data_IF_262425743181
#
_entry.id   IF_262425743181
#
_cell.length_a   1.000
_cell.length_b   1.000
_cell.length_c   1.000
_cell.angle_alpha   90.00
_cell.angle_beta   90.00
_cell.angle_gamma   90.00
#
_symmetry.space_group_name_H-M   'P 1'
#
loop_
_entity.id
_entity.type
_entity.pdbx_description
1 polymer ?
#
# COMPACT_ATOMS: atom_id res chain seq x y z
N UNK A 1 19.03 0.28 -0.21
CA UNK A 1 17.85 -0.75 0.26
C UNK A 1 16.43 0.39 0.04
N UNK A 2 15.41 -0.28 -0.57
CA UNK A 2 14.29 0.67 -0.42
C UNK A 2 13.18 -0.42 -0.13
N UNK A 3 11.96 0.01 0.86
CA UNK A 3 10.65 -0.78 1.01
C UNK A 3 9.63 0.39 1.01
N UNK A 4 8.97 -0.70 -0.44
CA UNK A 4 7.61 0.15 -0.94
C UNK A 4 6.57 -0.65 -0.02
N UNK A 5 5.87 0.34 0.86
CA UNK A 5 4.83 0.31 1.49
C UNK A 5 3.70 -0.90 0.52
N UNK A 6 3.28 -0.26 -0.42
CA UNK A 6 2.10 -0.45 -1.59
C UNK A 6 2.50 -0.37 -3.01
N UNK A 7 2.40 -1.24 -3.80
CA UNK A 7 2.36 -1.60 -5.67
C UNK A 7 0.96 -2.21 -5.84
N UNK A 8 0.74 -2.29 -7.09
CA UNK A 8 -0.28 -2.83 -7.49
C UNK A 8 0.20 -4.08 -8.33
N UNK A 9 1.03 -4.97 -8.10
CA UNK A 9 1.18 -6.17 -9.20
C UNK A 9 0.62 -6.66 -9.91
N UNK A 10 -0.22 -7.55 -8.49
CA UNK A 10 -0.99 -8.58 -9.06
C UNK A 10 -2.04 -7.73 -10.06
N UNK A 11 -2.46 -7.01 -9.43
CA UNK A 11 -3.96 -6.02 -9.99
C UNK A 11 -3.30 -5.46 -11.73
N UNK A 12 -2.38 -5.37 -11.95
CA UNK A 12 -1.79 -5.27 -13.53
C UNK A 12 -1.27 -6.32 -14.47
N UNK A 13 -0.99 -7.37 -13.67
CA UNK A 13 -1.30 -8.92 -14.06
C UNK A 13 -3.00 -9.15 -14.56
N UNK A 14 -3.61 -8.82 -13.35
CA UNK A 14 -5.14 -8.94 -13.68
C UNK A 14 -5.87 -8.33 -14.61
N UNK A 15 -5.57 -7.36 -14.82
CA UNK A 15 -6.11 -6.18 -15.99
C UNK A 15 -5.39 -6.51 -17.39
N UNK A 16 -4.30 -7.26 -17.26
CA UNK A 16 -3.78 -7.47 -18.88
C UNK A 16 -3.86 -8.63 -19.23
N UNK A 17 -4.17 -9.85 -18.52
CA UNK A 17 -4.05 -11.13 -18.72
C UNK A 17 -2.55 -11.41 -18.46
N UNK A 18 -2.22 -12.71 -17.84
CA UNK A 18 -0.76 -13.52 -17.60
C UNK A 18 -0.01 -13.16 -19.07
N UNK A 19 -1.03 -13.74 -20.46
CA UNK A 19 -0.53 -13.59 -21.61
C UNK A 19 -0.22 -12.50 -21.89
N UNK A 20 -0.71 -11.15 -22.26
CA UNK A 20 -0.47 -10.01 -22.84
C UNK A 20 0.23 -8.98 -22.34
N UNK A 21 0.29 -9.48 -20.56
CA UNK A 21 1.16 -8.52 -19.99
C UNK A 21 2.63 -8.97 -20.38
N UNK A 22 3.56 -7.78 -20.43
CA UNK A 22 5.11 -8.22 -20.81
C UNK A 22 5.61 -8.85 -19.42
N UNK A 23 6.55 -10.19 -19.48
CA UNK A 23 7.39 -10.49 -18.28
C UNK A 23 7.68 -9.02 -17.64
N UNK A 24 7.71 -9.73 -16.17
CA UNK A 24 8.15 -8.64 -14.89
C UNK A 24 9.86 -8.88 -15.18
N UNK A 25 10.34 -9.40 -15.78
CA UNK A 25 11.57 -9.84 -15.68
C UNK A 25 12.54 -8.84 -16.98
N UNK A 26 11.77 -8.06 -17.28
CA UNK A 26 12.31 -7.06 -18.49
C UNK A 26 11.64 -6.11 -18.07
N UNK A 27 12.66 -5.08 -18.42
CA UNK A 27 12.83 -3.54 -18.57
C UNK A 27 12.01 -2.73 -19.27
N UNK A 28 10.64 -2.85 -19.12
CA UNK A 28 9.66 -1.87 -20.36
C UNK A 28 9.69 -0.47 -20.06
N UNK A 29 9.94 0.07 -20.85
CA UNK A 29 9.47 1.65 -20.90
C UNK A 29 8.30 1.43 -20.69
N UNK A 30 8.29 2.53 -19.64
CA UNK A 30 6.73 3.22 -19.40
C UNK A 30 6.07 2.29 -18.39
N UNK A 31 6.90 1.24 -17.92
CA UNK A 31 6.35 0.23 -17.00
C UNK A 31 6.91 1.22 -15.88
N UNK A 32 5.57 0.80 -14.44
CA UNK A 32 6.33 2.22 -13.48
C UNK A 32 7.24 0.91 -12.69
N UNK A 33 7.08 -0.49 -12.28
CA UNK A 33 7.89 -1.27 -12.01
C UNK A 33 7.82 -2.59 -12.63
N UNK A 34 9.27 -2.97 -12.07
CA UNK A 34 9.75 -4.82 -12.63
C UNK A 34 10.89 -5.14 -11.60
N UNK A 35 11.30 -6.47 -12.00
CA UNK A 35 12.65 -7.25 -11.48
C UNK A 35 14.10 -5.87 -11.52
N UNK A 36 13.82 -5.67 -13.09
CA UNK A 36 15.20 -4.67 -13.36
C UNK A 36 15.26 -3.62 -12.39
N UNK A 37 13.98 -2.82 -12.34
CA UNK A 37 13.89 -1.50 -11.58
C UNK A 37 14.16 -1.82 -10.15
N UNK A 38 13.41 -2.87 -9.70
CA UNK A 38 13.88 -3.31 -8.26
C UNK A 38 15.32 -3.82 -8.38
N UNK A 39 16.27 -4.31 -8.58
CA UNK A 39 17.21 -4.38 -8.49
C UNK A 39 18.23 -3.17 -8.75
N UNK A 40 17.82 -2.37 -9.57
CA UNK A 40 18.78 -0.91 -10.00
C UNK A 40 18.63 -0.15 -8.68
N UNK A 41 17.28 -0.22 -8.07
CA UNK A 41 17.18 0.79 -6.67
C UNK A 41 17.28 0.21 -5.72
N UNK A 42 17.42 -1.17 -5.42
CA UNK A 42 17.56 -2.21 -4.89
C UNK A 42 16.52 -2.28 -3.56
N UNK A 43 15.41 -2.87 -4.32
CA UNK A 43 14.24 -2.89 -3.55
C UNK A 43 14.32 -4.47 -2.53
N UNK A 44 13.68 -4.05 -1.49
CA UNK A 44 14.05 -5.46 -0.48
C UNK A 44 12.88 -5.33 -0.44
N UNK A 45 12.00 -5.18 -0.03
CA UNK A 45 10.48 -5.65 0.59
C UNK A 45 9.10 -4.77 -0.43
N UNK A 46 8.34 -5.14 -1.18
CA UNK A 46 7.07 -4.44 -1.27
C UNK A 46 5.90 -5.22 -0.74
N UNK A 47 5.15 -4.08 -0.28
CA UNK A 47 3.55 -4.59 0.16
C UNK A 47 2.90 -4.87 -1.25
N UNK A 48 2.77 -6.13 -1.87
CA UNK A 48 1.92 -6.35 -2.90
C UNK A 48 0.49 -6.44 -2.77
N UNK A 49 -0.40 -5.39 -3.27
CA UNK A 49 -1.69 -5.47 -3.06
C UNK A 49 -2.48 -6.40 -4.07
N UNK A 50 -3.78 -6.87 -2.96
CA UNK A 50 -4.50 -7.95 -3.42
C UNK A 50 -5.60 -6.92 -3.16
N UNK A 51 -6.09 -6.21 -4.54
CA UNK A 51 -6.98 -5.28 -4.28
C UNK A 51 -8.49 -6.29 -5.15
N UNK A 52 -9.74 -6.55 -3.98
CA UNK A 52 -10.41 -7.19 -4.21
C UNK A 52 -11.94 -6.38 -5.40
N UNK A 53 -11.31 -5.63 -5.90
CA UNK A 53 -12.33 -4.86 -6.73
C UNK A 53 -13.20 -6.12 -7.29
N UNK A 54 -14.26 -5.73 -7.74
CA UNK A 54 -15.28 -6.14 -8.34
C UNK A 54 -16.08 -5.42 -9.24
N UNK A 55 -15.91 -5.82 -10.74
CA UNK A 55 -17.33 -4.58 -11.40
C UNK A 55 -18.39 -4.03 -10.95
N UNK A 56 -18.92 -3.22 -11.02
CA UNK A 56 -20.09 -2.47 -10.45
C UNK A 56 -21.36 -2.06 -11.54
N UNK A 57 -22.30 -2.35 -11.62
CA UNK A 57 -22.86 -1.61 -12.55
C UNK A 57 -23.25 -0.70 -12.36
N UNK A 58 -22.89 0.45 -11.27
CA UNK A 58 -23.25 1.19 -11.40
C UNK A 58 -22.00 2.42 -12.07
N UNK A 59 -23.02 2.79 -13.03
CA UNK A 59 -22.34 3.79 -13.81
C UNK A 59 -21.45 5.17 -13.40
N UNK A 60 -21.76 5.22 -12.22
CA UNK A 60 -21.03 6.60 -12.01
C UNK A 60 -19.55 6.29 -11.32
N UNK A 61 -19.63 4.91 -10.61
CA UNK A 61 -18.59 4.46 -9.85
C UNK A 61 -17.99 3.89 -11.06
N UNK A 62 -17.95 3.22 -12.07
CA UNK A 62 -16.97 2.79 -13.44
C UNK A 62 -16.70 4.08 -13.89
N UNK A 63 -17.08 5.35 -14.09
CA UNK A 63 -17.11 6.65 -14.83
C UNK A 63 -15.56 7.06 -14.08
N UNK A 64 -16.38 7.07 -12.37
CA UNK A 64 -14.95 7.68 -11.51
C UNK A 64 -14.11 6.96 -11.72
N UNK A 65 -13.70 5.56 -11.13
CA UNK A 65 -12.96 4.93 -11.72
C UNK A 65 -12.26 4.90 -12.76
N UNK A 66 -12.62 5.12 -14.20
CA UNK A 66 -12.06 5.20 -15.45
C UNK A 66 -11.34 6.47 -15.21
N UNK A 67 -11.95 7.35 -14.90
CA UNK A 67 -11.33 8.62 -14.44
C UNK A 67 -10.30 8.92 -13.96
N UNK A 68 -10.04 7.91 -13.03
CA UNK A 68 -8.90 8.53 -11.85
C UNK A 68 -8.04 7.09 -12.38
N UNK A 69 -8.06 5.96 -12.78
CA UNK A 69 -7.32 5.14 -13.00
C UNK A 69 -7.31 4.37 -14.37
N UNK A 70 -8.12 5.19 -15.22
CA UNK A 70 -7.65 4.80 -16.80
C UNK A 70 -8.68 3.81 -17.33
N UNK A 71 -8.77 3.09 -18.40
CA UNK A 71 -9.34 1.63 -18.72
C UNK A 71 -9.38 0.44 -17.79
N UNK A 72 -10.52 0.86 -17.07
CA UNK A 72 -10.53 -0.26 -15.70
C UNK A 72 -11.82 -1.05 -16.47
N UNK A 73 -11.23 -2.50 -16.69
CA UNK A 73 -12.53 -3.47 -17.25
C UNK A 73 -12.19 -4.44 -16.29
N UNK A 74 -13.30 -5.04 -15.08
CA UNK A 74 -13.08 -5.84 -14.00
C UNK A 74 -12.89 -7.45 -15.26
N UNK A 75 -12.84 -8.24 -14.78
CA UNK A 75 -13.15 -9.64 -16.06
C UNK A 75 -13.88 -9.99 -15.63
N UNK A 76 -14.26 -10.31 -16.80
CA UNK A 76 -16.08 -10.84 -16.63
C UNK A 76 -16.57 -12.36 -15.94
N UNK A 77 -15.22 -12.62 -16.03
CA UNK A 77 -15.02 -14.09 -14.66
C UNK A 77 -15.29 -14.43 -13.92
N UNK A 78 -14.72 -13.11 -12.52
CA UNK A 78 -14.80 -12.90 -11.43
C UNK A 78 -16.24 -12.54 -11.32
N UNK A 79 -16.84 -13.41 -10.35
CA UNK A 79 -18.54 -12.73 -9.56
C UNK A 79 -18.57 -12.24 -8.65
N UNK A 80 -17.18 -12.33 -7.83
CA UNK A 80 -17.50 -11.84 -6.30
C UNK A 80 -15.85 -11.21 -5.68
N UNK A 81 -16.28 -10.69 -4.92
CA UNK A 81 -14.42 -9.68 -4.17
C UNK A 81 -13.51 -10.84 -3.68
N UNK A 82 -14.34 -12.04 -2.93
CA UNK A 82 -13.48 -13.54 -2.79
C UNK A 82 -12.72 -14.26 -4.11
N UNK A 83 -13.21 -14.21 -5.22
CA UNK A 83 -12.81 -14.73 -6.29
C UNK A 83 -11.13 -13.95 -6.81
N UNK A 84 -11.71 -12.76 -6.99
CA UNK A 84 -10.56 -11.73 -7.56
C UNK A 84 -9.89 -11.43 -5.93
N UNK A 85 -9.40 -11.94 -4.94
CA UNK A 85 -8.73 -11.80 -4.29
C UNK A 85 -7.95 -12.89 -3.88
N UNK A 86 -8.14 -14.13 -4.27
CA UNK A 86 -7.51 -15.73 -4.50
C UNK A 86 -7.19 -15.49 -6.11
N UNK A 87 -7.71 -15.16 -7.16
CA UNK A 87 -6.95 -14.98 -8.24
C UNK A 87 -5.26 -13.96 -8.01
N UNK A 88 -6.03 -12.64 -7.81
CA UNK A 88 -4.17 -12.29 -7.03
C UNK A 88 -3.14 -12.95 -6.31
N UNK A 89 -3.86 -13.35 -5.47
CA UNK A 89 -2.95 -14.65 -4.36
C UNK A 89 -1.97 -15.58 -5.85
N UNK A 90 -3.07 -15.82 -6.42
CA UNK A 90 -2.60 -17.09 -7.24
C UNK A 90 -1.46 -16.65 -8.25
N UNK A 91 -1.36 -15.03 -9.13
CA UNK A 91 -0.64 -14.56 -9.91
C UNK A 91 0.72 -13.81 -9.20
N UNK A 92 0.80 -13.70 -7.65
CA UNK A 92 1.62 -13.82 -6.38
C UNK A 92 2.20 -14.84 -6.37
N UNK A 93 1.89 -16.10 -6.28
CA UNK A 93 2.28 -17.69 -6.62
C UNK A 93 3.00 -17.76 -7.89
N UNK A 94 2.63 -17.58 -8.73
CA UNK A 94 2.78 -17.78 -10.46
C UNK A 94 4.20 -16.73 -10.55
N UNK A 95 4.30 -15.39 -10.18
CA UNK A 95 5.54 -14.97 -10.18
C UNK A 95 6.97 -15.13 -9.09
N UNK A 96 6.62 -15.57 -7.93
CA UNK A 96 7.43 -16.44 -7.48
C UNK A 96 7.51 -17.73 -7.78
N UNK A 97 7.14 -18.30 -8.20
CA UNK A 97 7.30 -19.36 -9.14
C UNK A 97 8.36 -18.91 -10.76
N UNK A 98 8.13 -18.21 -11.22
CA UNK A 98 8.19 -17.96 -12.61
C UNK A 98 9.75 -17.10 -12.60
N UNK A 99 10.25 -16.69 -10.93
CA UNK A 99 11.24 -16.09 -10.61
C UNK A 99 11.82 -15.79 -9.53
N UNK A 100 12.28 -16.98 -8.82
CA UNK A 100 12.36 -17.74 -7.42
C UNK A 100 13.52 -17.31 -7.08
N UNK A 101 14.58 -16.58 -7.88
CA UNK A 101 15.92 -15.99 -7.32
C UNK A 101 15.57 -14.27 -7.32
N UNK A 102 14.48 -13.94 -7.94
CA UNK A 102 14.07 -12.56 -7.96
C UNK A 102 13.07 -12.00 -6.93
N UNK A 103 11.73 -12.89 -6.79
CA UNK A 103 10.67 -12.74 -6.04
C UNK A 103 10.69 -13.93 -5.27
N UNK A 104 10.54 -13.25 -3.70
CA UNK A 104 9.80 -14.09 -2.73
C UNK A 104 8.82 -13.95 -2.15
N UNK A 105 7.49 -14.82 -2.04
CA UNK A 105 6.31 -14.02 -0.94
C UNK A 105 7.02 -14.67 0.32
N UNK A 106 6.84 -13.42 1.24
CA UNK A 106 7.30 -13.27 2.69
C UNK A 106 6.59 -14.05 3.53
N UNK A 107 6.39 -14.70 4.54
CA UNK A 107 5.31 -15.39 5.14
C UNK A 107 5.72 -15.81 6.84
N UNK A 108 7.29 -15.33 7.04
CA UNK A 108 7.78 -15.57 8.18
C UNK A 108 8.62 -14.25 8.38
N UNK A 109 9.19 -14.12 9.46
CA UNK A 109 10.72 -13.54 10.00
C UNK A 109 11.86 -13.83 9.25
N UNK A 110 11.62 -15.05 9.65
CA UNK A 110 13.19 -15.72 9.00
C UNK A 110 13.10 -15.55 7.53
N UNK A 111 11.80 -15.88 6.83
CA UNK A 111 11.80 -15.29 5.03
C UNK A 111 12.41 -13.87 4.49
N UNK A 112 12.18 -12.47 5.73
CA UNK A 112 12.52 -11.25 5.83
C UNK A 112 14.36 -11.34 5.70
N UNK A 113 14.37 -12.14 6.38
CA UNK A 113 15.88 -11.94 7.06
C UNK A 113 16.87 -13.10 6.13
N UNK A 114 16.35 -13.81 4.86
CA UNK A 114 16.83 -14.93 4.37
C UNK A 114 16.33 -14.13 2.50
N UNK A 115 16.08 -13.64 2.48
CA UNK A 115 15.93 -12.79 1.39
C UNK A 115 17.21 -12.79 0.09
N UNK A 116 18.03 -12.52 0.41
CA UNK A 116 19.49 -12.78 0.11
C UNK A 116 19.39 -11.23 -0.91
N UNK A 117 19.45 -11.70 -2.02
CA UNK A 117 19.61 -10.81 -3.54
C UNK A 117 17.84 -10.43 -3.94
N UNK A 118 16.90 -11.08 -3.57
CA UNK A 118 15.78 -11.61 -4.02
C UNK A 118 14.53 -10.08 -3.17
N UNK A 119 13.93 -9.47 -4.23
CA UNK A 119 12.49 -8.87 -3.44
C UNK A 119 11.74 -9.41 -2.80
N UNK A 120 11.38 -9.00 -1.55
CA UNK A 120 10.41 -9.98 -0.46
C UNK A 120 8.79 -9.61 -0.48
N UNK A 121 8.05 -9.94 -1.29
CA UNK A 121 6.80 -9.63 -1.33
C UNK A 121 5.94 -9.17 -0.02
N UNK A 122 5.47 -9.41 0.54
CA UNK A 122 4.47 -8.99 1.73
C UNK A 122 3.05 -8.71 1.13
N UNK A 123 2.12 -9.72 1.16
CA UNK A 123 0.97 -10.04 0.49
C UNK A 123 -0.30 -9.17 1.35
N UNK A 124 -1.02 -8.19 0.63
CA UNK A 124 -1.12 -7.00 1.44
C UNK A 124 -2.98 -6.86 0.61
N UNK A 125 -3.99 -7.30 1.45
CA UNK A 125 -5.14 -7.09 1.19
C UNK A 125 -5.64 -5.64 1.22
N UNK A 126 -5.99 -4.82 -0.09
CA UNK A 126 -6.76 -3.67 0.17
C UNK A 126 -8.03 -3.77 -0.19
N UNK A 127 -8.59 -3.33 1.41
CA UNK A 127 -10.17 -3.56 1.07
C UNK A 127 -10.53 -4.66 1.49
N UNK A 128 -11.57 -5.46 2.86
CA UNK A 128 -11.56 -6.16 3.38
C UNK A 128 -13.51 -7.01 2.46
N UNK A 129 -13.90 -6.15 1.30
CA UNK A 129 -14.86 -7.03 0.68
C UNK A 129 -14.42 -8.36 0.20
N UNK A 130 -13.32 -9.12 0.43
CA UNK A 130 -13.16 -10.35 0.30
C UNK A 130 -13.78 -11.47 1.58
N UNK A 131 -13.30 -10.61 2.46
CA UNK A 131 -14.03 -11.43 3.85
C UNK A 131 -15.46 -11.37 4.13
N UNK A 132 -16.32 -12.40 4.33
CA UNK A 132 -17.41 -12.82 4.41
C UNK A 132 -17.77 -12.29 5.80
N UNK A 133 -16.83 -12.71 6.89
CA UNK A 133 -16.69 -12.85 8.11
C UNK A 133 -15.33 -12.17 9.26
N UNK A 134 -14.83 -12.23 10.18
CA UNK A 134 -13.30 -11.81 10.22
C UNK A 134 -12.56 -12.87 10.40
N UNK A 135 -13.28 -13.80 10.73
CA UNK A 135 -12.53 -15.51 10.46
C UNK A 135 -12.11 -16.07 9.72
N UNK A 136 -12.59 -15.11 8.56
CA UNK A 136 -12.24 -15.30 6.81
C UNK A 136 -10.61 -15.00 6.93
N UNK A 137 -10.01 -14.39 7.53
CA UNK A 137 -8.91 -13.57 7.23
C UNK A 137 -8.07 -15.02 7.40
N UNK A 138 -8.31 -15.77 8.68
CA UNK A 138 -6.92 -17.20 8.84
C UNK A 138 -7.11 -17.59 7.31
N UNK A 139 -7.87 -17.73 6.66
CA UNK A 139 -7.77 -18.52 5.30
C UNK A 139 -6.51 -17.73 4.58
N UNK A 140 -6.58 -16.54 4.31
CA UNK A 140 -5.94 -15.39 3.53
C UNK A 140 -4.38 -15.34 4.45
N UNK A 141 -4.68 -15.45 5.41
CA UNK A 141 -3.16 -15.78 6.24
C UNK A 141 -2.47 -17.14 6.21
N UNK A 142 -3.06 -18.39 6.36
CA UNK A 142 -2.26 -18.75 5.40
C UNK A 142 -2.27 -18.89 4.41
N UNK A 143 -2.57 -18.59 2.94
CA UNK A 143 -2.07 -18.45 2.09
C UNK A 143 -1.24 -17.05 1.91
N UNK A 144 -0.44 -16.47 3.02
CA UNK A 144 0.50 -15.73 2.87
C UNK A 144 0.02 -14.21 3.60
N UNK A 145 -0.93 -14.01 3.65
CA UNK A 145 -1.15 -12.37 3.48
C UNK A 145 -0.80 -11.90 5.08
N UNK A 146 -0.30 -11.06 5.48
CA UNK A 146 0.49 -10.46 6.49
C UNK A 146 -0.09 -8.73 6.81
N UNK A 147 -1.13 -8.43 5.90
CA UNK A 147 -1.43 -7.34 5.82
C UNK A 147 -2.66 -6.92 5.20
N UNK A 148 -3.70 -6.24 5.85
CA UNK A 148 -5.03 -6.10 5.66
C UNK A 148 -5.57 -4.50 5.67
N UNK A 149 -5.90 -3.64 4.56
CA UNK A 149 -6.60 -2.21 4.91
C UNK A 149 -7.98 -2.54 4.60
N UNK A 150 -8.62 -1.90 5.86
CA UNK A 150 -10.16 -2.39 6.27
C UNK A 150 -10.81 -1.48 4.84
N UNK A 151 -10.60 -1.06 4.17
CA UNK A 151 -11.77 -0.46 3.06
C UNK A 151 -10.71 -0.30 2.06
N UNK A 152 -11.26 0.13 0.80
CA UNK A 152 -11.11 1.00 -0.21
C UNK A 152 -11.81 2.06 -0.33
N UNK A 153 -11.86 2.79 -1.69
CA UNK A 153 -12.82 3.87 -1.92
C UNK A 153 -14.15 3.81 -1.89
N UNK A 154 -14.73 2.71 -1.36
CA UNK A 154 -16.06 2.24 -1.25
C UNK A 154 -16.05 1.86 0.29
N UNK A 155 -16.93 2.22 1.00
CA UNK A 155 -17.67 1.63 2.51
C UNK A 155 -17.91 0.14 2.11
N UNK A 156 -17.57 -0.57 3.61
CA UNK A 156 -17.83 -2.09 3.41
C UNK A 156 -18.76 -2.24 4.78
N UNK A 157 -19.10 -3.41 4.85
CA UNK A 157 -19.28 -3.97 6.19
C UNK A 157 -18.37 -3.79 7.66
N UNK A 158 -16.88 -3.93 7.34
CA UNK A 158 -16.74 -3.16 8.93
C UNK A 158 -15.74 -1.58 9.17
N UNK A 159 -15.97 -1.11 8.31
CA UNK A 159 -16.00 0.59 8.01
C UNK A 159 -16.21 1.32 6.79
N UNK A 160 -15.92 2.28 7.18
CA UNK A 160 -16.74 3.65 6.12
C UNK A 160 -15.12 4.10 5.81
N UNK A 161 -15.02 4.15 4.46
CA UNK A 161 -13.93 4.61 3.50
C UNK A 161 -13.64 6.02 3.53
N UNK A 162 -12.83 6.52 2.66
CA UNK A 162 -12.18 7.89 2.80
C UNK A 162 -13.61 8.69 2.08
N UNK A 163 -13.98 7.72 1.15
CA UNK A 163 -15.15 8.72 0.13
C UNK A 163 -16.35 8.38 0.65
N UNK A 164 -16.26 7.76 1.86
CA UNK A 164 -17.95 7.96 2.62
C UNK A 164 -18.60 9.20 2.61
N UNK A 165 -19.72 8.85 2.24
CA UNK A 165 -21.11 10.04 2.63
C UNK A 165 -21.46 10.22 3.78
N UNK A 166 -20.88 9.66 4.50
CA UNK A 166 -21.14 9.65 6.02
C UNK A 166 -20.19 8.75 6.82
N UNK A 167 -19.34 9.55 7.62
CA UNK A 167 -18.23 8.63 8.29
C UNK A 167 -18.53 8.09 9.45
N UNK A 168 -19.08 7.06 9.36
CA UNK A 168 -19.66 6.07 11.18
C UNK A 168 -18.20 5.35 11.22
N UNK A 169 -17.32 5.63 10.94
CA UNK A 169 -15.93 4.78 11.64
C UNK A 169 -15.98 3.24 11.62
N UNK A 170 -15.70 2.47 12.51
CA UNK A 170 -15.61 1.57 12.53
C UNK A 170 -17.22 0.57 12.78
N UNK A 171 -17.10 -0.26 12.66
CA UNK A 171 -18.29 -1.10 12.82
C UNK A 171 -18.10 -2.19 13.86
N UNK A 172 -18.78 -2.75 14.59
CA UNK A 172 -18.43 -3.85 15.69
C UNK A 172 -17.66 -5.48 14.54
N UNK A 173 -18.02 -5.48 13.62
CA UNK A 173 -17.62 -5.90 13.00
C UNK A 173 -16.28 -5.98 12.24
N UNK A 174 -16.03 -4.73 12.37
CA UNK A 174 -14.89 -3.74 11.74
C UNK A 174 -13.66 -3.84 13.40
N UNK A 175 -14.51 -3.60 13.96
CA UNK A 175 -13.45 -3.78 15.53
C UNK A 175 -13.21 -5.09 15.32
N UNK A 176 -14.11 -6.53 15.55
CA UNK A 176 -13.77 -7.90 15.64
C UNK A 176 -12.69 -7.82 14.68
N UNK A 177 -12.56 -7.16 13.21
CA UNK A 177 -12.07 -7.75 12.51
C UNK A 177 -10.34 -6.87 12.65
N UNK A 178 -10.40 -5.72 13.49
CA UNK A 178 -9.18 -5.37 14.00
C UNK A 178 -8.52 -6.45 15.15
N UNK A 179 -9.23 -6.71 16.26
CA UNK A 179 -8.98 -7.86 17.14
C UNK A 179 -8.17 -9.45 16.58
N UNK A 180 -8.86 -9.85 15.59
CA UNK A 180 -8.43 -10.95 14.88
C UNK A 180 -7.57 -10.56 14.09
N UNK A 181 -7.14 -9.52 13.46
CA UNK A 181 -5.88 -9.37 12.90
C UNK A 181 -4.96 -9.38 13.71
N UNK A 182 -4.86 -8.41 14.74
CA UNK A 182 -4.04 -8.65 15.93
C UNK A 182 -3.36 -9.79 16.76
N UNK A 183 -4.75 -10.52 16.33
CA UNK A 183 -4.36 -12.14 17.54
C UNK A 183 -3.65 -12.79 15.73
N UNK A 184 -3.46 -12.46 15.18
CA UNK A 184 -2.93 -13.34 13.90
C UNK A 184 -1.19 -12.67 13.65
N UNK A 185 -0.87 -11.34 14.08
CA UNK A 185 -0.06 -10.75 13.78
C UNK A 185 -0.01 -10.16 12.23
N UNK A 186 -1.22 -9.85 11.90
CA UNK A 186 -1.51 -9.50 10.59
C UNK A 186 -1.36 -7.64 10.97
N UNK A 187 -0.74 -6.84 9.75
CA UNK A 187 -0.49 -5.51 9.77
C UNK A 187 -2.10 -5.10 9.58
N UNK A 188 -2.36 -3.91 10.30
CA UNK A 188 -4.07 -2.98 10.12
C UNK A 188 -3.46 -2.01 9.21
N UNK A 189 -3.29 -1.75 7.79
CA UNK A 189 -3.56 -0.27 6.84
C UNK A 189 -4.52 0.71 6.93
N UNK A 190 -4.58 1.82 7.48
CA UNK A 190 -5.52 2.67 7.14
C UNK A 190 -5.60 3.68 6.61
N UNK A 191 -4.60 3.26 5.00
CA UNK A 191 -5.39 3.97 3.77
C UNK A 191 -6.20 3.63 3.44
N UNK A 192 -6.73 4.26 2.84
CA UNK A 192 -8.51 4.64 2.12
C UNK A 192 -9.33 4.41 3.48
N UNK A 193 -9.51 4.75 4.53
CA UNK A 193 -10.52 4.56 5.64
C UNK A 193 -10.63 5.86 6.09
N UNK A 194 -11.84 6.04 6.52
CA UNK A 194 -12.09 7.30 6.48
C UNK A 194 -11.37 8.38 8.00
N UNK A 195 -11.53 9.75 8.45
CA UNK A 195 -10.95 9.87 9.32
C UNK A 195 -11.17 9.48 10.91
N UNK A 196 -12.56 8.73 10.94
CA UNK A 196 -13.23 8.11 12.31
C UNK A 196 -12.88 6.92 12.08
N UNK A 197 -12.81 6.12 10.84
CA UNK A 197 -12.28 4.78 10.70
C UNK A 197 -11.03 4.51 11.40
N UNK A 198 -10.37 5.79 10.69
CA UNK A 198 -8.55 5.51 11.26
C UNK A 198 -8.49 6.15 13.25
N UNK A 199 -9.34 7.15 13.13
CA UNK A 199 -9.31 7.23 14.95
C UNK A 199 -9.70 6.11 15.67
N UNK A 200 -11.15 5.35 15.15
CA UNK A 200 -11.39 4.08 15.95
C UNK A 200 -10.38 2.86 15.87
N UNK A 201 -9.65 2.66 14.53
CA UNK A 201 -8.77 1.41 14.53
C UNK A 201 -7.53 1.78 15.51
N UNK A 202 -6.95 2.95 15.42
CA UNK A 202 -5.89 3.79 16.08
C UNK A 202 -6.34 3.57 17.72
N UNK A 203 -7.19 3.82 18.19
CA UNK A 203 -8.08 3.32 20.03
C UNK A 203 -8.35 1.56 20.00
N UNK A 204 -8.68 0.95 18.91
CA UNK A 204 -9.24 -0.31 19.00
C UNK A 204 -7.97 -1.41 18.85
N UNK A 205 -6.99 -1.12 17.79
CA UNK A 205 -5.58 -1.80 17.79
C UNK A 205 -4.73 -2.15 19.15
N UNK A 206 -4.33 -3.33 19.01
CA UNK A 206 -3.27 -3.80 19.67
C UNK A 206 -2.07 -3.45 19.66
N UNK A 207 -2.14 -3.75 18.14
CA UNK A 207 -0.60 -3.21 17.42
C UNK A 207 -1.08 -2.06 17.15
N UNK A 208 0.60 -1.77 16.60
CA UNK A 208 1.01 -0.31 15.88
C UNK A 208 -0.25 -0.67 14.32
N UNK A 209 -1.16 0.14 13.96
CA UNK A 209 -2.10 0.43 12.57
C UNK A 209 -0.76 1.63 11.66
N UNK A 210 -0.99 1.61 10.21
CA UNK A 210 -0.24 2.44 9.59
C UNK A 210 -0.63 3.07 8.35
N UNK A 211 0.02 3.53 7.77
CA UNK A 211 -0.85 4.06 6.33
C UNK A 211 0.13 3.56 5.36
N UNK A 212 -0.08 3.44 4.27
CA UNK A 212 0.69 2.26 3.40
C UNK A 212 1.07 3.15 2.70
N UNK A 213 -0.09 3.96 1.83
CA UNK A 213 0.08 5.32 0.87
C UNK A 213 -0.69 6.19 1.09
N UNK A 214 -0.47 7.18 1.74
CA UNK A 214 -1.12 8.72 1.74
C UNK A 214 -0.19 9.67 2.37
N UNK A 215 -0.90 10.86 2.00
CA UNK A 215 0.32 12.28 2.19
C UNK A 215 -0.47 12.75 3.23
N UNK A 216 0.30 14.31 3.68
CA UNK A 216 -0.42 14.89 4.62
C UNK A 216 -1.53 16.08 3.61
N UNK A 217 -3.18 16.03 4.52
CA UNK A 217 -4.26 16.98 4.57
C UNK A 217 -3.86 18.27 4.65
N UNK A 218 -2.93 18.85 5.46
CA UNK A 218 -2.60 20.01 5.43
C UNK A 218 -1.98 20.95 4.15
N UNK A 219 -1.05 19.99 3.30
CA UNK A 219 -0.31 20.25 2.62
C UNK A 219 -1.09 19.73 1.04
N UNK A 220 -2.39 19.22 0.86
CA UNK A 220 -2.83 19.16 -0.38
C UNK A 220 -3.87 18.46 0.63
N UNK A 221 -5.36 19.30 0.41
CA UNK A 221 -6.21 18.94 0.56
C UNK A 221 -7.34 17.89 -0.43
N UNK A 222 -6.79 16.65 0.02
CA UNK A 222 -7.34 15.35 -0.48
C UNK A 222 -8.08 14.64 0.52
N UNK A 223 -8.96 13.94 0.38
CA UNK A 223 -9.35 13.00 1.16
C UNK A 223 -9.04 11.84 1.33
N UNK A 224 -7.75 11.28 0.23
CA UNK A 224 -6.85 10.33 0.34
C UNK A 224 -5.71 10.37 1.32
N UNK A 225 -5.71 11.93 1.91
CA UNK A 225 -4.85 12.63 3.16
C UNK A 225 -4.57 12.25 4.64
N UNK A 226 -3.89 12.34 4.89
CA UNK A 226 -3.99 11.89 6.42
C UNK A 226 -3.82 13.30 7.45
N UNK A 227 -4.66 13.80 8.38
CA UNK A 227 -4.67 14.82 8.93
C UNK A 227 -3.30 14.69 10.02
N UNK A 228 -2.84 16.26 10.56
CA UNK A 228 -1.93 16.28 11.41
C UNK A 228 -2.37 15.78 13.12
N UNK A 229 -3.58 15.52 13.25
CA UNK A 229 -3.73 14.74 14.55
C UNK A 229 -3.57 13.26 14.25
N UNK A 230 -3.78 12.68 13.24
CA UNK A 230 -3.77 11.39 12.91
C UNK A 230 -2.47 10.98 12.70
N UNK A 231 -1.67 11.96 11.65
CA UNK A 231 -0.10 11.61 11.87
C UNK A 231 0.89 11.36 13.06
N UNK A 232 0.38 12.66 14.08
CA UNK A 232 0.87 12.08 15.27
C UNK A 232 0.06 11.02 16.45
N UNK A 233 -0.98 11.02 15.86
CA UNK A 233 -1.57 9.79 16.85
C UNK A 233 -0.56 7.93 16.19
N UNK A 234 -0.50 8.08 15.05
CA UNK A 234 0.09 7.07 14.66
C UNK A 234 1.76 7.26 14.93
N UNK A 235 1.73 8.01 15.25
CA UNK A 235 3.49 8.15 15.57
C UNK A 235 3.48 7.69 16.96
N UNK A 236 2.19 8.54 17.76
CA UNK A 236 2.19 7.89 19.25
C UNK A 236 2.05 6.19 19.45
N UNK A 237 1.63 5.77 18.51
CA UNK A 237 1.43 4.77 18.88
C UNK A 237 2.52 3.55 17.57
N UNK A 238 3.42 4.12 17.02
CA UNK A 238 4.69 2.95 16.42
C UNK A 238 4.60 3.54 15.45
N UNK A 239 3.33 3.54 14.51
CA UNK A 239 2.91 3.13 13.44
C UNK A 239 3.47 4.62 12.09
N UNK A 240 3.40 4.11 11.19
CA UNK A 240 4.17 4.55 9.86
C UNK A 240 3.05 5.72 8.97
N UNK A 241 3.74 5.94 7.88
CA UNK A 241 2.65 6.82 6.77
C UNK A 241 3.59 6.63 5.46
N UNK A 242 3.45 5.69 4.78
CA UNK A 242 3.90 5.84 3.65
C UNK A 242 3.26 6.64 2.62
N UNK A 243 4.31 7.36 2.35
CA UNK A 243 4.57 8.53 0.85
C UNK A 243 3.63 7.73 -0.15
N UNK A 244 2.38 8.72 -0.77
CA UNK A 244 1.91 7.89 -2.10
C UNK A 244 2.44 9.02 -3.29
N UNK A 245 2.28 8.39 -4.67
CA UNK A 245 2.75 8.80 -5.70
C UNK A 245 2.02 9.37 -6.43
N UNK A 246 0.51 9.53 -6.02
CA UNK A 246 -0.40 10.25 -6.61
C UNK A 246 -0.85 11.62 -6.80
N UNK A 247 -0.97 12.30 -7.69
CA UNK A 247 -0.85 13.53 -8.06
C UNK A 247 -1.91 14.26 -6.99
N UNK A 248 -2.96 13.57 -7.12
CA UNK A 248 -4.10 14.22 -6.28
C UNK A 248 -3.90 14.75 -5.10
N UNK A 249 -3.10 13.67 -4.16
CA UNK A 249 -2.46 13.57 -3.19
C UNK A 249 -1.25 14.42 -2.87
N UNK A 250 -0.33 14.53 -4.02
CA UNK A 250 0.87 15.30 -3.50
C UNK A 250 0.40 17.27 -4.03
N UNK A 251 -0.52 17.31 -4.87
CA UNK A 251 -0.52 18.90 -5.27
C UNK A 251 0.31 19.64 -6.44
N UNK A 252 -0.34 20.34 -6.61
CA UNK A 252 0.54 20.96 -7.85
C UNK A 252 1.55 21.77 -6.81
N UNK A 253 3.19 21.67 -7.80
CA UNK A 253 3.71 21.21 -8.88
C UNK A 253 3.68 19.95 -8.02
N UNK A 254 3.18 18.92 -9.25
CA UNK A 254 3.65 17.71 -9.07
C UNK A 254 4.92 17.05 -9.08
N UNK A 255 6.08 17.38 -8.25
CA UNK A 255 7.27 17.18 -8.03
C UNK A 255 7.83 16.79 -7.63
N UNK A 256 9.35 15.71 -7.22
CA UNK A 256 9.63 15.29 -6.13
C UNK A 256 9.74 15.85 -4.80
N UNK A 257 10.09 17.62 -5.01
CA UNK A 257 10.34 18.48 -3.70
C UNK A 257 9.52 18.79 -3.48
N UNK A 258 8.18 18.61 -3.96
CA UNK A 258 6.49 18.91 -3.67
C UNK A 258 6.06 17.40 -2.89
N UNK A 259 6.67 16.26 -3.46
CA UNK A 259 6.29 14.98 -2.42
C UNK A 259 7.20 15.28 -1.06
N UNK A 260 8.61 15.81 -1.46
CA UNK A 260 9.87 15.59 -0.19
C UNK A 260 8.77 16.46 0.95
N UNK A 261 8.24 17.45 0.61
CA UNK A 261 7.84 18.64 1.95
C UNK A 261 6.69 17.83 2.42
N UNK A 262 5.73 16.63 1.98
CA UNK A 262 5.12 15.95 2.85
C UNK A 262 5.87 14.83 3.60
N UNK A 263 7.12 14.45 3.19
CA UNK A 263 7.79 13.62 4.03
C UNK A 263 8.53 14.95 5.47
N UNK A 264 8.84 15.62 5.38
CA UNK A 264 9.20 17.02 6.20
C UNK A 264 8.06 17.38 7.25
N UNK A 265 7.11 17.20 6.37
CA UNK A 265 5.85 17.89 7.55
C UNK A 265 5.46 16.41 8.80
N UNK A 266 5.53 15.50 7.95
CA UNK A 266 5.73 14.22 8.94
C UNK A 266 6.47 14.37 9.81
N UNK A 267 8.36 14.33 9.54
CA UNK A 267 9.75 14.78 10.42
C UNK A 267 8.55 15.48 11.06
N UNK A 268 8.48 16.53 11.08
CA UNK A 268 8.42 17.62 12.40
C UNK A 268 6.75 17.74 13.09
N UNK A 269 5.83 16.90 12.34
CA UNK A 269 4.75 16.16 13.79
C UNK A 269 5.34 15.15 14.54
N UNK A 270 4.88 14.42 13.60
CA UNK A 270 5.40 12.86 14.29
C UNK A 270 7.10 11.69 14.27
N UNK A 271 7.97 12.75 14.21
CA UNK A 271 9.37 12.76 14.37
C UNK A 271 10.16 11.57 13.41
N UNK A 272 10.99 11.38 12.83
CA UNK A 272 11.94 10.79 12.24
C UNK A 272 11.21 9.51 11.52
N UNK A 273 10.95 8.42 12.65
CA UNK A 273 10.31 6.99 12.23
C UNK A 273 9.05 7.39 11.37
N UNK A 274 8.47 8.39 11.15
CA UNK A 274 6.86 8.35 10.41
C UNK A 274 6.98 8.06 9.42
N UNK A 275 7.82 9.15 8.26
CA UNK A 275 7.46 8.59 6.82
C UNK A 275 8.37 7.83 6.19
N UNK A 276 7.65 7.12 5.61
CA UNK A 276 8.25 5.69 4.71
C UNK A 276 7.73 6.06 3.25
N UNK A 277 8.01 4.65 2.48
CA UNK A 277 7.84 5.10 0.93
C UNK A 277 6.27 4.12 0.77
N UNK A 278 5.03 4.94 -0.18
CA UNK A 278 4.66 3.38 -0.86
C UNK A 278 3.85 4.58 -2.02
N UNK A 279 4.37 3.98 -2.87
CA UNK A 279 4.43 4.64 -4.01
C UNK A 279 2.77 4.52 -4.94
N UNK A 280 2.72 3.34 -4.55
CA UNK A 280 1.76 2.99 -5.48
C UNK A 280 1.07 3.05 -7.18
N UNK A 281 2.59 2.44 -7.28
CA UNK A 281 2.70 1.91 -8.61
C UNK A 281 2.11 0.67 -9.17
N UNK A 282 2.13 0.88 -10.45
CA UNK A 282 1.33 -0.31 -11.16
C UNK A 282 -0.18 0.13 -10.91
N UNK A 283 -0.45 0.89 -10.25
CA UNK A 283 -2.08 0.87 -9.63
C UNK A 283 -2.65 2.36 -10.53
N UNK A 284 -1.42 2.90 -10.58
CA UNK A 284 -1.90 4.64 -11.04
C UNK A 284 -1.41 5.22 -12.74
N UNK A 285 -2.02 5.60 -13.13
CA UNK A 285 -1.87 6.10 -14.54
C UNK A 285 -0.66 7.57 -14.85
N UNK A 286 -0.78 8.09 -14.00
CA UNK A 286 -0.12 9.53 -14.13
C UNK A 286 0.41 9.67 -12.91
N UNK A 287 2.18 9.71 -12.98
CA UNK A 287 3.23 9.72 -12.02
C UNK A 287 3.30 11.41 -11.81
N UNK A 288 4.24 11.87 -10.60
CA UNK A 288 4.66 12.87 -10.42
C UNK A 288 5.80 12.75 -11.60
N UNK A 289 5.88 14.36 -12.01
CA UNK A 289 6.78 14.86 -12.58
C UNK A 289 8.03 14.32 -12.46
N UNK A 290 9.15 13.15 -13.70
CA UNK A 290 10.31 12.82 -13.24
C UNK A 290 10.06 11.49 -12.48
N UNK A 291 9.10 11.24 -11.69
CA UNK A 291 9.05 9.88 -10.95
C UNK A 291 8.15 8.87 -12.11
N UNK A 292 8.58 8.38 -13.10
CA UNK A 292 7.68 7.63 -13.70
C UNK A 292 7.76 6.05 -13.22
N UNK A 293 8.86 5.95 -12.98
CA UNK A 293 9.33 4.42 -12.46
C UNK A 293 10.00 4.51 -11.44
N UNK A 294 10.03 3.45 -10.64
CA UNK A 294 10.76 2.99 -9.33
C UNK A 294 12.27 3.28 -9.89
N UNK A 295 12.86 3.56 -11.28
CA UNK A 295 14.31 3.59 -11.61
C UNK A 295 14.91 5.07 -11.37
N UNK A 296 13.51 5.96 -11.11
CA UNK A 296 14.12 7.15 -10.66
C UNK A 296 13.85 7.97 -9.28
N UNK A 297 14.01 6.85 -9.03
CA UNK A 297 13.85 7.32 -7.13
C UNK A 297 15.07 8.48 -6.86
N UNK A 298 16.11 8.34 -7.25
CA UNK A 298 16.68 9.09 -7.45
C UNK A 298 16.69 10.62 -6.96
N UNK A 299 15.66 10.69 -8.05
CA UNK A 299 14.88 12.04 -7.66
C UNK A 299 14.13 12.63 -6.97
N UNK A 300 13.66 11.70 -5.99
CA UNK A 300 12.82 12.20 -4.87
C UNK A 300 14.07 12.40 -3.94
N UNK A 301 14.89 11.08 -3.97
CA UNK A 301 15.64 11.24 -2.70
C UNK A 301 16.78 12.67 -2.93
N UNK A 302 16.97 13.29 -4.07
CA UNK A 302 17.44 14.74 -4.18
C UNK A 302 16.39 15.58 -3.64
N UNK A 303 15.32 15.55 -4.17
CA UNK A 303 14.25 16.10 -3.59
C UNK A 303 14.42 16.43 -2.66
N UNK A 304 13.98 15.31 -0.92
CA UNK A 304 14.15 15.51 0.08
C UNK A 304 15.41 16.38 0.75
N UNK A 305 16.62 15.87 -0.07
CA UNK A 305 17.98 16.66 0.57
C UNK A 305 17.94 18.08 0.18
N UNK A 306 17.39 18.58 -1.15
CA UNK A 306 17.17 19.76 -1.72
C UNK A 306 16.02 21.24 -0.66
N UNK A 307 15.23 20.07 0.16
CA UNK A 307 14.25 20.77 1.34
C UNK A 307 15.16 20.47 2.62
N UNK A 308 16.36 20.65 2.80
CA UNK A 308 16.93 20.19 3.73
C UNK A 308 16.51 19.03 4.67
N UNK A 309 16.66 17.75 4.52
CA UNK A 309 16.02 16.53 5.13
C UNK A 309 17.57 15.83 5.20
N UNK A 310 17.82 15.35 6.22
CA UNK A 310 18.96 15.08 6.57
C UNK A 310 19.37 13.69 6.09
N UNK A 311 20.45 13.33 5.98
CA UNK A 311 20.71 11.84 5.26
C UNK A 311 20.35 10.60 5.93
N UNK A 312 20.15 10.67 7.62
CA UNK A 312 19.78 9.58 7.64
C UNK A 312 18.13 9.58 7.85
N UNK A 313 17.52 11.07 7.74
CA UNK A 313 15.92 10.73 7.53
C UNK A 313 15.22 10.36 6.43
N UNK A 314 16.88 10.82 5.32
CA UNK A 314 16.10 10.34 3.88
C UNK A 314 16.21 8.83 3.80
N UNK A 315 16.94 7.85 4.63
CA UNK A 315 16.93 6.53 4.36
C UNK A 315 16.10 5.76 5.69
N UNK A 316 15.40 6.37 6.21
CA UNK A 316 14.41 6.28 7.17
C UNK A 316 13.26 6.29 6.02
N UNK A 317 13.18 7.71 5.38
CA UNK A 317 11.90 7.35 4.51
C UNK A 317 11.74 6.53 3.32
N UNK A 318 12.98 6.08 2.89
CA UNK A 318 13.48 4.97 1.91
C UNK A 318 13.51 3.70 2.49
N UNK A 319 13.64 3.38 3.25
CA UNK A 319 14.28 2.09 3.93
C UNK A 319 13.54 1.97 4.87
N UNK A 320 14.32 2.58 6.64
CA UNK A 320 14.61 1.91 7.48
C UNK A 320 12.90 1.60 8.38
N UNK A 321 12.29 2.88 8.63
CA UNK A 321 11.14 3.08 8.84
C UNK A 321 10.28 2.08 8.74
N UNK A 322 9.87 1.65 7.29
CA UNK A 322 9.35 0.19 6.99
C UNK A 322 9.97 -0.77 7.17
N UNK A 323 11.03 -1.07 6.81
CA UNK A 323 12.13 -2.37 7.26
C UNK A 323 11.77 -2.43 8.47
N UNK A 324 11.85 -2.02 9.31
CA UNK A 324 11.75 -2.11 10.91
C UNK A 324 10.14 -2.03 11.41
N UNK A 325 9.45 -1.75 10.77
CA UNK A 325 8.31 -1.70 11.09
C UNK A 325 7.28 -2.78 10.54
N UNK A 326 8.05 -2.94 9.46
CA UNK A 326 7.32 -4.99 8.96
C UNK A 326 7.95 -6.13 10.13
N UNK A 327 9.38 -5.83 10.09
CA UNK A 327 10.24 -6.52 11.07
C UNK A 327 9.81 -6.96 12.06
N UNK A 328 9.39 -5.72 13.04
CA UNK A 328 8.65 -5.62 13.74
C UNK A 328 7.47 -6.90 14.04
N UNK A 329 6.11 -6.07 13.10
CA UNK A 329 4.99 -7.84 13.31
C UNK A 329 5.65 -8.79 12.76
N UNK A 330 6.30 -8.87 12.42
CA UNK A 330 6.89 -10.75 11.35
C UNK A 330 7.10 -11.48 12.78
N UNK A 331 7.49 -10.65 13.64
CA UNK A 331 7.85 -11.27 15.65
C UNK A 331 7.08 -12.28 15.65
N UNK A 332 5.26 -11.79 15.16
CA UNK A 332 4.50 -12.82 15.69
C UNK A 332 3.98 -13.71 13.98
N UNK A 333 4.15 -13.69 12.79
CA UNK A 333 4.26 -14.25 11.60
C UNK A 333 4.19 -15.96 12.05
#
# INVERSE_FOLDING_TARGET
>A
MVVDLHEDIGYYYLMGGVAEVQPFHEDVQGRQADIPKYRKVGVKLVLGSIFPLVGSLNRRKIDAMQKEYGTWSPSSSLASPRDVAIELVKIYYALEDMYPKALKIVRTKEDIENLGEATGIVMHIEGCEALGEPEDLRIFYNLGVRSIGLTWNYDNKYAASCMSAKDYGLTGEGEALVAFANGLGVMVDLSHSSPKTSSDTLDASEAPPFFSHSNSLALQASKRNVSDSLIRRTAKRGGIVGLTFIRSCIGAPFTPERLAVHAKHMVELGGESIPALGTDYLGMQTTPVGLDNLSKLGLFRKGMRTIGLTPRQIEGVLNDNAYNFILKHSEKW
#
